data_IF_256264184801
#
_entry.id   IF_256264184801
#
_cell.length_a   1.000
_cell.length_b   1.000
_cell.length_c   1.000
_cell.angle_alpha   90.00
_cell.angle_beta   90.00
_cell.angle_gamma   90.00
#
_symmetry.space_group_name_H-M   'P 1'
#
loop_
_entity.id
_entity.type
_entity.pdbx_description
1 polymer ?
#
# COMPACT_ATOMS: atom_id res chain seq x y z
N UNK A 1 35.07 -39.79 15.56
CA UNK A 1 35.73 -38.52 14.53
C UNK A 1 34.72 -37.56 14.62
N UNK A 2 34.59 -36.62 15.20
CA UNK A 2 33.76 -35.87 15.83
C UNK A 2 33.82 -34.39 14.74
N UNK A 3 32.41 -33.98 14.38
CA UNK A 3 32.14 -32.57 14.36
C UNK A 3 30.75 -32.22 15.23
N UNK A 4 31.26 -31.70 16.26
CA UNK A 4 30.05 -30.85 16.53
C UNK A 4 29.38 -29.64 16.02
N UNK A 5 27.81 -29.81 15.07
CA UNK A 5 27.42 -28.47 15.01
C UNK A 5 26.12 -28.67 15.53
N UNK A 6 26.00 -28.63 17.28
CA UNK A 6 24.69 -28.22 17.67
C UNK A 6 24.94 -26.97 18.01
N UNK A 7 24.58 -25.56 17.63
CA UNK A 7 24.23 -24.48 18.60
C UNK A 7 24.30 -23.64 17.54
N UNK A 8 23.11 -22.77 16.92
CA UNK A 8 22.84 -21.69 15.82
C UNK A 8 22.19 -22.43 14.82
N UNK A 9 21.20 -22.81 14.95
CA UNK A 9 19.60 -23.00 14.01
C UNK A 9 19.49 -21.31 14.27
N UNK A 10 19.90 -20.39 13.86
CA UNK A 10 19.30 -18.96 13.90
C UNK A 10 17.93 -18.92 13.41
N UNK A 11 17.00 -19.21 14.50
CA UNK A 11 15.23 -19.07 14.74
C UNK A 11 15.22 -17.36 13.93
N UNK A 12 15.28 -17.26 12.45
CA UNK A 12 15.00 -15.77 12.22
C UNK A 12 13.76 -15.59 12.37
N UNK A 13 13.24 -15.39 13.08
CA UNK A 13 12.01 -14.60 13.85
C UNK A 13 11.36 -13.67 12.70
N UNK A 14 9.71 -14.16 12.08
CA UNK A 14 9.78 -13.76 10.94
C UNK A 14 9.26 -12.19 11.43
N UNK A 15 9.81 -11.31 10.23
CA UNK A 15 9.89 -9.86 10.20
C UNK A 15 8.74 -9.20 10.84
N UNK A 16 7.93 -9.92 10.25
CA UNK A 16 6.25 -9.09 11.21
C UNK A 16 6.10 -9.41 12.63
N UNK A 17 6.83 -10.14 13.34
CA UNK A 17 6.69 -10.03 14.65
C UNK A 17 7.34 -9.71 15.43
N UNK A 18 8.63 -9.08 14.94
CA UNK A 18 9.49 -7.97 15.37
C UNK A 18 8.94 -6.74 15.17
N UNK A 19 8.22 -5.90 14.26
CA UNK A 19 7.51 -5.17 13.63
C UNK A 19 6.76 -4.72 15.24
N UNK A 20 5.85 -5.95 15.73
CA UNK A 20 4.95 -5.79 17.33
C UNK A 20 5.50 -5.02 18.24
N UNK A 21 6.73 -5.52 18.23
CA UNK A 21 7.59 -4.51 18.75
C UNK A 21 8.19 -3.09 18.59
N UNK A 22 8.07 -2.70 17.56
CA UNK A 22 8.29 -1.23 17.23
C UNK A 22 7.14 -0.45 17.68
N UNK A 23 5.97 -0.60 17.56
CA UNK A 23 4.99 0.04 17.99
C UNK A 23 3.99 -0.97 17.89
N UNK A 24 2.66 -0.25 19.32
CA UNK A 24 1.54 -0.87 19.54
C UNK A 24 0.35 -0.03 19.81
N UNK A 25 -0.56 0.07 19.63
CA UNK A 25 -1.38 -0.70 18.55
C UNK A 25 -0.50 -0.46 17.07
N UNK A 26 -0.70 -1.39 16.18
CA UNK A 26 0.18 -1.00 14.99
C UNK A 26 -0.38 -2.17 13.96
N UNK A 27 -0.73 -1.94 12.41
CA UNK A 27 -0.79 -3.35 11.48
C UNK A 27 0.34 -2.63 10.29
N UNK A 28 0.62 -4.02 9.65
CA UNK A 28 1.09 -4.02 8.63
C UNK A 28 0.65 -3.46 7.48
N UNK A 29 1.37 -2.50 6.67
CA UNK A 29 0.56 -2.02 5.15
C UNK A 29 1.80 -1.90 3.93
N UNK A 30 0.83 -0.89 3.23
CA UNK A 30 2.09 -0.25 1.86
C UNK A 30 2.60 -1.50 1.39
N UNK A 31 3.94 -1.64 0.71
CA UNK A 31 4.46 -2.58 0.23
C UNK A 31 4.72 -3.89 0.95
N UNK A 32 4.64 -3.75 2.75
CA UNK A 32 4.45 -5.07 3.28
C UNK A 32 3.30 -5.76 2.99
N UNK A 33 2.30 -5.15 3.08
CA UNK A 33 1.10 -6.10 2.96
C UNK A 33 0.81 -5.89 1.26
N UNK A 34 1.22 -5.16 0.42
CA UNK A 34 0.93 -5.99 -1.27
C UNK A 34 1.77 -7.03 -1.36
N UNK A 35 3.31 -7.36 -0.71
CA UNK A 35 3.55 -8.60 -0.94
C UNK A 35 3.10 -9.65 -0.19
N UNK A 36 2.16 -9.25 1.08
CA UNK A 36 1.54 -10.15 1.85
C UNK A 36 0.46 -10.89 0.64
N UNK A 37 -0.34 -10.31 0.07
CA UNK A 37 -1.36 -10.47 -0.37
C UNK A 37 -1.08 -11.20 -1.90
N UNK A 38 0.22 -11.07 -2.47
CA UNK A 38 0.90 -11.43 -3.55
C UNK A 38 0.34 -10.32 -4.61
N UNK A 39 0.11 -9.13 -4.41
CA UNK A 39 -0.10 -8.07 -4.74
C UNK A 39 1.12 -7.35 -5.83
N UNK A 40 2.23 -8.22 -5.53
CA UNK A 40 3.48 -7.90 -5.87
C UNK A 40 4.24 -8.89 -6.21
N UNK A 41 5.14 -9.28 -7.01
CA UNK A 41 6.37 -10.12 -7.27
C UNK A 41 7.00 -9.74 -5.86
N UNK A 42 7.62 -8.91 -6.15
CA UNK A 42 8.89 -8.39 -5.05
C UNK A 42 8.68 -8.07 -3.91
N UNK A 43 9.32 -9.17 -2.98
CA UNK A 43 9.35 -9.23 -1.51
C UNK A 43 10.05 -7.49 -0.98
N UNK A 44 9.16 -6.63 -0.40
CA UNK A 44 9.73 -5.70 -0.06
C UNK A 44 11.10 -5.95 1.08
N UNK A 45 11.97 -5.14 1.08
CA UNK A 45 13.13 -5.12 2.24
C UNK A 45 12.82 -4.34 3.58
N UNK A 46 11.91 -3.28 2.98
CA UNK A 46 11.36 -2.90 4.43
C UNK A 46 10.34 -3.50 5.02
N UNK A 47 9.86 -3.54 6.37
CA UNK A 47 8.78 -3.63 7.05
C UNK A 47 8.00 -2.50 7.36
N UNK A 48 6.96 -2.01 6.99
CA UNK A 48 6.08 -0.90 6.78
C UNK A 48 4.69 -0.85 8.13
N UNK A 49 5.23 -0.42 9.02
CA UNK A 49 4.35 -0.49 10.35
C UNK A 49 3.64 0.58 10.36
N UNK A 50 2.42 0.48 10.46
CA UNK A 50 1.20 1.86 10.94
C UNK A 50 0.66 1.71 12.52
N UNK A 51 0.68 2.74 12.26
CA UNK A 51 0.16 3.01 13.95
C UNK A 51 -0.28 4.22 14.35
N UNK A 52 -1.79 4.85 15.40
CA UNK A 52 -1.95 6.10 15.32
C UNK A 52 -0.72 6.32 16.83
N UNK A 53 -0.14 6.06 16.96
CA UNK A 53 0.70 6.67 18.23
C UNK A 53 2.04 6.82 17.74
N UNK A 54 2.52 7.36 18.61
CA UNK A 54 4.26 7.77 18.04
C UNK A 54 5.26 7.00 18.16
N UNK A 55 5.60 5.82 17.42
CA UNK A 55 6.76 5.75 17.21
C UNK A 55 7.86 5.74 16.79
N UNK A 56 9.14 4.98 16.66
CA UNK A 56 10.27 5.91 15.95
C UNK A 56 10.56 4.61 14.62
N UNK A 57 10.99 4.60 13.72
CA UNK A 57 11.52 3.69 12.36
C UNK A 57 12.92 3.58 12.79
N UNK A 58 13.49 2.28 12.51
CA UNK A 58 14.61 1.41 13.07
C UNK A 58 14.76 0.18 12.93
N UNK A 59 16.00 0.18 12.38
CA UNK A 59 16.76 -1.24 11.48
C UNK A 59 17.10 -1.99 12.67
N UNK A 60 16.97 -3.33 12.54
CA UNK A 60 16.91 -4.76 13.55
C UNK A 60 17.17 -5.79 12.83
N UNK A 61 18.00 -6.27 13.29
CA UNK A 61 18.73 -7.11 12.15
C UNK A 61 19.25 -7.18 11.02
N UNK A 62 19.05 -5.77 10.88
CA UNK A 62 19.15 -5.46 8.98
C UNK A 62 17.82 -5.56 8.61
N UNK A 63 16.90 -5.12 9.18
CA UNK A 63 15.64 -5.20 8.28
C UNK A 63 15.04 -4.07 8.54
N UNK A 64 15.07 -2.49 8.05
CA UNK A 64 14.79 -1.43 7.65
C UNK A 64 12.80 -1.45 8.35
N UNK A 65 12.39 -0.78 9.76
CA UNK A 65 11.46 -1.20 10.04
C UNK A 65 10.68 0.35 9.85
N UNK A 66 10.46 0.68 9.07
CA UNK A 66 9.39 2.35 8.59
C UNK A 66 8.00 2.24 9.19
N UNK A 67 8.24 3.36 10.33
CA UNK A 67 6.98 3.52 11.08
C UNK A 67 6.39 4.53 10.12
N UNK A 68 4.74 4.77 10.08
CA UNK A 68 4.10 5.73 9.48
C UNK A 68 2.67 5.95 10.55
N UNK A 69 3.00 7.20 11.12
CA UNK A 69 2.17 7.72 12.36
C UNK A 69 0.91 7.80 11.40
N UNK A 70 -0.58 7.75 11.93
CA UNK A 70 -1.98 7.75 10.98
C UNK A 70 -2.52 8.64 11.87
N UNK A 71 -3.50 9.25 11.91
CA UNK A 71 -4.77 9.45 12.43
C UNK A 71 -5.66 8.05 13.00
N UNK A 72 -6.46 8.38 13.96
CA UNK A 72 -7.50 6.84 14.60
C UNK A 72 -8.13 6.58 13.45
N UNK A 73 -9.11 8.04 12.62
CA UNK A 73 -9.73 7.68 11.83
C UNK A 73 -9.17 6.65 10.31
N UNK A 74 -7.99 6.97 10.76
CA UNK A 74 -7.56 6.34 9.32
C UNK A 74 -6.77 4.79 9.82
N UNK A 75 -6.46 4.55 11.13
CA UNK A 75 -6.17 3.48 11.77
C UNK A 75 -7.23 2.34 11.66
N UNK A 76 -7.35 1.49 10.67
CA UNK A 76 -8.38 0.73 10.29
C UNK A 76 -8.43 -0.12 8.99
N UNK A 77 -9.54 -0.96 9.03
CA UNK A 77 -9.11 -2.30 7.48
C UNK A 77 -7.79 -3.01 7.62
N UNK A 78 -7.50 -3.66 8.99
CA UNK A 78 -6.90 -4.49 9.16
C UNK A 78 -7.08 -5.59 9.97
N UNK A 79 -6.68 -7.22 9.64
CA UNK A 79 -7.05 -8.15 9.71
C UNK A 79 -6.23 -9.06 10.82
N UNK A 80 -6.75 -10.23 11.83
CA UNK A 80 -5.49 -10.63 12.36
C UNK A 80 -5.04 -11.83 11.25
N UNK A 81 -4.09 -12.40 11.17
CA UNK A 81 -3.12 -12.84 10.57
C UNK A 81 -1.98 -13.84 11.34
N UNK A 82 -2.25 -15.02 11.48
CA UNK A 82 -1.01 -15.57 12.04
C UNK A 82 -0.03 -16.12 11.62
N UNK A 83 0.98 -15.11 12.40
CA UNK A 83 2.29 -15.78 11.13
C UNK A 83 3.01 -16.68 12.59
N UNK A 84 3.73 -17.50 12.31
CA UNK A 84 4.52 -18.47 13.03
C UNK A 84 3.78 -19.07 14.64
N UNK A 85 2.11 -19.11 14.68
CA UNK A 85 1.64 -19.17 15.63
C UNK A 85 1.50 -17.97 16.26
N UNK A 86 1.85 -17.38 15.92
CA UNK A 86 1.54 -15.57 17.01
C UNK A 86 0.57 -14.99 15.77
N UNK A 87 -0.07 -14.05 16.50
CA UNK A 87 -1.21 -13.14 15.49
C UNK A 87 -0.34 -11.16 15.42
N UNK A 88 -0.46 -11.00 14.43
CA UNK A 88 0.03 -10.03 13.76
C UNK A 88 -1.07 -9.40 12.79
N UNK A 89 -1.33 -8.05 13.16
CA UNK A 89 -2.59 -7.49 12.34
C UNK A 89 -1.62 -7.04 10.86
N UNK A 90 -2.74 -7.23 9.52
CA UNK A 90 -2.53 -6.78 8.23
C UNK A 90 -3.20 -5.79 7.76
N UNK A 91 -3.03 -4.93 7.38
CA UNK A 91 -4.32 -4.47 6.43
C UNK A 91 -4.82 -5.04 5.62
N UNK A 92 -6.03 -5.14 5.52
CA UNK A 92 -7.13 -6.33 4.34
C UNK A 92 -6.31 -5.34 2.76
N UNK A 93 -6.60 -6.33 1.71
CA UNK A 93 -6.41 -6.32 0.36
C UNK A 93 -6.81 -4.86 -0.06
N UNK A 94 -8.18 -4.54 -0.05
CA UNK A 94 -8.72 -3.31 -0.27
C UNK A 94 -8.00 -2.21 0.69
N UNK A 95 -7.96 -2.08 1.37
CA UNK A 95 -6.95 -0.98 2.43
C UNK A 95 -5.94 -0.90 2.14
N UNK A 96 -5.44 -1.65 1.49
CA UNK A 96 -3.95 -1.85 1.15
C UNK A 96 -3.69 -1.31 0.11
N UNK A 97 -4.82 -1.56 -1.17
CA UNK A 97 -4.67 -0.27 -2.54
C UNK A 97 -4.99 1.45 -1.92
N UNK A 98 -5.80 1.60 -1.12
CA UNK A 98 -6.38 2.93 -0.31
C UNK A 98 -5.43 3.58 -0.13
N UNK A 99 -4.70 2.84 0.86
CA UNK A 99 -3.37 3.36 1.43
C UNK A 99 -2.35 3.71 0.68
N UNK A 100 -2.21 2.91 -0.39
CA UNK A 100 -0.88 2.94 -1.40
C UNK A 100 -1.20 4.24 -2.23
N UNK A 101 -2.82 4.55 -2.16
CA UNK A 101 -3.15 5.15 -3.23
C UNK A 101 -2.66 7.02 -2.45
N UNK A 102 -2.91 6.52 -1.06
CA UNK A 102 -2.64 7.73 -0.20
C UNK A 102 -1.21 8.21 0.11
N UNK A 103 -0.27 7.35 0.12
CA UNK A 103 1.08 7.32 0.03
C UNK A 103 1.46 6.46 -0.89
N UNK A 104 2.27 6.61 -2.17
CA UNK A 104 2.32 5.81 -3.36
C UNK A 104 4.06 5.96 -3.13
N UNK A 105 4.75 6.83 -2.46
CA UNK A 105 6.16 7.24 -2.19
C UNK A 105 6.62 5.18 -1.08
N UNK A 106 5.56 4.85 -0.35
CA UNK A 106 5.70 3.75 0.38
C UNK A 106 5.09 2.43 -0.04
N UNK A 107 4.49 2.27 -1.53
CA UNK A 107 4.44 1.09 -2.20
C UNK A 107 5.30 1.04 -3.36
N UNK A 108 6.44 2.40 -3.79
CA UNK A 108 7.27 2.04 -4.79
C UNK A 108 6.89 2.84 -6.02
N UNK A 109 5.57 3.72 -5.70
CA UNK A 109 4.87 4.73 -6.60
C UNK A 109 4.01 4.11 -7.48
N UNK A 110 3.56 4.85 -8.68
CA UNK A 110 2.14 4.59 -9.05
C UNK A 110 2.17 3.28 -10.10
N UNK A 111 3.51 3.26 -10.36
CA UNK A 111 3.13 1.58 -11.52
C UNK A 111 3.20 0.92 -10.56
N UNK A 112 3.49 0.40 -9.60
CA UNK A 112 3.18 -0.50 -8.65
C UNK A 112 1.90 -0.49 -7.99
N UNK A 113 1.61 0.42 -7.61
CA UNK A 113 -0.13 0.53 -7.20
C UNK A 113 -0.95 -0.14 -8.51
N UNK A 114 -0.26 0.57 -9.85
CA UNK A 114 -1.82 0.06 -10.82
C UNK A 114 -1.51 -1.43 -11.19
N UNK A 115 0.00 -2.35 -11.39
CA UNK A 115 0.05 -3.48 -11.13
C UNK A 115 -0.65 -4.31 -9.93
N UNK A 116 -0.79 -3.66 -8.90
CA UNK A 116 -1.36 -4.07 -7.74
C UNK A 116 -2.33 -4.05 -7.98
N UNK A 117 -3.47 -3.22 -8.30
CA UNK A 117 -4.57 -3.09 -8.60
C UNK A 117 -5.37 -4.03 -10.05
N UNK A 118 -4.14 -4.39 -10.62
CA UNK A 118 -4.89 -5.35 -11.92
C UNK A 118 -4.78 -6.60 -11.12
N UNK A 119 -3.86 -6.86 -10.31
CA UNK A 119 -3.80 -8.27 -10.00
C UNK A 119 -4.88 -8.91 -8.92
N UNK A 120 -5.17 -7.39 -8.29
CA UNK A 120 -6.08 -7.56 -7.32
C UNK A 120 -7.45 -7.92 -8.16
N UNK A 121 -8.07 -6.88 -9.15
CA UNK A 121 -9.24 -7.15 -9.78
C UNK A 121 -9.52 -8.74 -10.34
N UNK A 122 -7.83 -9.20 -11.00
CA UNK A 122 -8.01 -10.55 -11.40
C UNK A 122 -8.13 -11.30 -10.25
N UNK A 123 -8.24 -11.06 -9.09
CA UNK A 123 -8.90 -11.83 -7.44
C UNK A 123 -10.05 -11.97 -7.38
N UNK A 124 -10.83 -10.76 -7.42
CA UNK A 124 -12.21 -10.47 -7.18
C UNK A 124 -12.01 -9.50 -6.51
N UNK A 125 -11.44 -8.52 -6.22
CA UNK A 125 -11.20 -7.59 -5.38
C UNK A 125 -12.27 -6.56 -5.01
N UNK A 126 -13.28 -6.30 -4.09
CA UNK A 126 -14.14 -5.75 -3.70
C UNK A 126 -13.74 -4.08 -3.83
N UNK A 127 -14.19 -3.58 -5.29
CA UNK A 127 -13.92 -1.97 -5.65
C UNK A 127 -14.97 -1.03 -5.24
N UNK A 128 -15.97 -1.62 -4.02
CA UNK A 128 -16.87 -1.06 -3.18
C UNK A 128 -16.24 -0.41 -1.91
N UNK A 129 -15.78 -1.83 -1.49
CA UNK A 129 -14.83 -1.35 0.09
C UNK A 129 -13.80 -0.54 -0.03
N UNK A 130 -13.19 -0.54 -1.59
CA UNK A 130 -11.96 0.26 -1.73
C UNK A 130 -12.59 1.80 -1.81
N UNK A 131 -13.86 2.10 -2.57
CA UNK A 131 -14.22 3.30 -2.30
C UNK A 131 -14.91 3.80 -0.89
N UNK A 132 -15.10 3.06 -0.36
CA UNK A 132 -15.36 3.20 1.43
C UNK A 132 -14.44 3.69 2.34
N UNK A 133 -13.32 2.70 1.58
CA UNK A 133 -11.78 3.71 2.63
C UNK A 133 -11.08 5.08 1.75
N UNK A 134 -11.69 4.96 0.37
CA UNK A 134 -11.00 6.46 0.43
C UNK A 134 -11.82 7.73 0.78
N UNK A 135 -13.19 7.33 0.85
CA UNK A 135 -14.30 8.44 1.92
C UNK A 135 -13.74 8.59 2.76
N UNK A 136 -13.23 7.65 3.58
CA UNK A 136 -12.82 7.54 5.14
C UNK A 136 -11.38 8.17 4.98
N UNK A 137 -10.66 8.17 4.46
CA UNK A 137 -9.24 8.44 3.99
C UNK A 137 -9.33 9.79 4.17
N UNK A 138 -10.47 10.43 3.16
CA UNK A 138 -10.53 11.96 3.15
C UNK A 138 -9.08 12.88 2.56
N UNK A 139 -8.89 12.05 1.48
CA UNK A 139 -7.69 12.74 0.77
C UNK A 139 -7.99 12.49 -0.95
N UNK A 140 -8.74 13.86 -1.58
CA UNK A 140 -8.84 14.18 -2.79
C UNK A 140 -7.99 13.23 -3.84
N UNK A 141 -6.47 13.60 -3.69
CA UNK A 141 -5.54 12.93 -4.15
C UNK A 141 -5.39 11.44 -4.52
N UNK A 142 -5.36 10.77 -3.47
CA UNK A 142 -5.61 9.11 -3.17
C UNK A 142 -7.09 8.77 -4.09
N UNK A 143 -7.96 9.29 -3.86
CA UNK A 143 -9.54 8.82 -4.68
C UNK A 143 -9.14 10.05 -6.17
N UNK A 144 -8.51 10.38 -6.54
CA UNK A 144 -8.60 10.82 -8.23
C UNK A 144 -7.44 9.77 -8.82
N UNK A 145 -6.34 9.20 -7.95
CA UNK A 145 -5.53 7.94 -8.80
C UNK A 145 -6.34 7.02 -8.97
N UNK A 146 -7.00 6.26 -7.85
CA UNK A 146 -7.88 5.30 -7.87
C UNK A 146 -8.23 5.09 -9.38
N UNK A 147 -9.34 6.30 -9.19
CA UNK A 147 -10.33 6.69 -10.58
C UNK A 147 -9.39 6.68 -11.71
N UNK A 148 -8.59 7.55 -12.05
CA UNK A 148 -7.85 7.27 -13.01
C UNK A 148 -7.17 5.79 -12.96
N UNK A 149 -6.19 5.19 -12.52
CA UNK A 149 -5.73 3.80 -12.47
C UNK A 149 -6.89 2.96 -12.92
N UNK A 150 -8.39 2.88 -12.20
CA UNK A 150 -9.02 2.17 -12.97
C UNK A 150 -9.24 2.53 -14.20
N UNK A 151 -9.70 3.28 -14.78
CA UNK A 151 -10.25 3.93 -15.96
C UNK A 151 -9.25 3.82 -17.00
N UNK A 152 -7.77 3.56 -16.58
CA UNK A 152 -6.31 3.62 -17.50
C UNK A 152 -6.43 1.92 -17.30
N UNK A 153 -6.93 1.27 -16.52
CA UNK A 153 -6.83 -0.50 -16.78
C UNK A 153 -8.02 -1.05 -17.07
N UNK A 154 -9.34 -0.45 -17.51
CA UNK A 154 -10.47 -1.21 -17.71
C UNK A 154 -11.28 -1.81 -16.43
N UNK A 155 -10.70 -1.26 -14.85
CA UNK A 155 -11.27 -2.04 -13.91
C UNK A 155 -12.77 -0.93 -13.39
N UNK A 156 -13.67 -2.06 -13.50
CA UNK A 156 -14.84 -1.54 -12.90
C UNK A 156 -15.48 -1.04 -11.45
N UNK A 157 -14.92 0.14 -10.95
CA UNK A 157 -15.34 0.87 -9.62
C UNK A 157 -16.93 0.92 -9.61
N UNK A 158 -17.83 0.54 -8.92
CA UNK A 158 -19.43 0.85 -8.30
C UNK A 158 -19.46 1.76 -8.02
N UNK A 159 -18.95 2.51 -7.61
CA UNK A 159 -18.93 4.06 -7.06
C UNK A 159 -18.77 4.88 -7.91
N UNK A 160 -17.77 4.79 -8.69
CA UNK A 160 -17.20 5.85 -9.78
C UNK A 160 -17.72 6.92 -10.22
N UNK A 161 -18.83 7.33 -10.39
CA UNK A 161 -19.52 9.04 -10.41
C UNK A 161 -19.62 9.42 -9.25
N UNK A 162 -19.56 9.03 -8.08
CA UNK A 162 -19.64 9.90 -6.59
C UNK A 162 -18.25 10.29 -6.38
N UNK A 163 -16.90 9.25 -6.51
CA UNK A 163 -15.75 9.28 -6.43
C UNK A 163 -15.51 10.66 -7.34
N UNK A 164 -15.73 10.74 -8.30
CA UNK A 164 -15.57 11.97 -9.42
C UNK A 164 -16.26 13.15 -8.94
N UNK A 165 -17.49 12.79 -8.71
CA UNK A 165 -18.46 13.98 -8.00
C UNK A 165 -18.01 14.79 -6.61
N UNK A 166 -16.81 14.14 -6.29
CA UNK A 166 -15.97 14.22 -4.79
C UNK A 166 -14.80 15.12 -5.22
N UNK A 167 -14.52 15.40 -6.36
CA UNK A 167 -13.28 15.56 -6.93
C UNK A 167 -13.17 17.03 -6.37
N UNK A 168 -12.24 17.61 -5.47
CA UNK A 168 -11.74 19.34 -5.55
C UNK A 168 -11.12 19.59 -6.36
N UNK A 169 -11.31 20.88 -7.30
CA UNK A 169 -10.72 22.15 -8.19
C UNK A 169 -9.59 21.59 -8.38
N UNK A 170 -8.26 21.31 -7.28
CA UNK A 170 -7.06 21.41 -7.46
C UNK A 170 -6.53 20.44 -7.79
N UNK A 171 -5.25 20.74 -8.47
CA UNK A 171 -4.30 19.28 -9.38
C UNK A 171 -3.73 18.72 -8.21
N UNK A 172 -3.52 17.36 -8.23
CA UNK A 172 -2.92 16.93 -7.69
C UNK A 172 -1.20 15.81 -8.54
N UNK A 173 0.03 15.73 -8.18
CA UNK A 173 0.40 15.04 -9.17
C UNK A 173 -0.27 13.61 -9.25
N UNK A 174 -0.18 13.31 -10.31
CA UNK A 174 -0.48 11.71 -10.39
C UNK A 174 0.49 10.26 -9.37
N UNK A 175 1.55 10.92 -9.76
CA UNK A 175 2.75 10.10 -8.86
C UNK A 175 3.98 10.91 -8.43
N UNK A 176 3.53 10.80 -6.65
CA UNK A 176 4.07 12.27 -6.19
C UNK A 176 5.42 11.75 -5.77
N UNK A 177 6.12 10.43 -6.35
CA UNK A 177 7.24 10.09 -6.63
C UNK A 177 8.50 10.41 -7.68
N UNK A 178 7.56 11.23 -8.08
CA UNK A 178 8.17 11.94 -9.76
C UNK A 178 8.10 13.34 -9.36
N UNK A 179 8.85 13.44 -10.16
CA UNK A 179 8.76 15.21 -10.40
C UNK A 179 7.87 16.00 -11.10
N UNK A 180 6.86 16.76 -10.71
CA UNK A 180 5.94 17.64 -11.12
C UNK A 180 5.82 17.84 -12.41
N UNK A 181 6.60 17.59 -13.27
CA UNK A 181 6.66 17.41 -14.71
C UNK A 181 4.95 16.63 -15.63
N UNK A 182 4.38 17.21 -17.07
CA UNK A 182 3.84 16.67 -17.47
C UNK A 182 2.62 17.56 -17.89
N UNK A 183 1.44 17.29 -18.56
CA UNK A 183 0.53 17.88 -18.39
C UNK A 183 -0.48 17.83 -17.70
N UNK A 184 -1.48 18.54 -17.35
CA UNK A 184 -2.48 18.47 -16.61
C UNK A 184 -3.88 17.74 -17.29
N UNK A 185 -4.60 16.92 -16.59
CA UNK A 185 -5.96 16.38 -16.68
C UNK A 185 -7.18 16.75 -16.12
N UNK A 186 -7.62 17.54 -17.05
CA UNK A 186 -8.93 18.20 -16.00
C UNK A 186 -10.29 17.54 -16.13
N UNK A 187 -10.09 16.22 -16.17
CA UNK A 187 -11.16 15.41 -16.24
C UNK A 187 -10.58 14.30 -14.68
N UNK A 188 -9.42 14.11 -14.86
CA UNK A 188 -9.08 13.47 -12.96
C UNK A 188 -8.74 14.72 -12.54
N UNK A 189 -8.71 16.18 -12.46
CA UNK A 189 -7.46 16.84 -11.82
C UNK A 189 -6.23 16.21 -11.58
N UNK A 190 -5.34 15.73 -12.00
CA UNK A 190 -4.34 15.00 -11.61
C UNK A 190 -3.29 15.59 -13.05
N UNK A 191 -2.01 16.26 -12.51
CA UNK A 191 -0.93 16.27 -13.52
C UNK A 191 -0.52 15.21 -13.34
N UNK A 192 -0.31 14.50 -14.86
CA UNK A 192 -0.14 13.37 -15.41
C UNK A 192 1.78 13.30 -15.84
N UNK A 193 2.38 13.01 -14.40
CA UNK A 193 3.88 12.86 -14.33
C UNK A 193 4.62 11.52 -14.58
N UNK A 194 3.29 10.49 -15.53
CA UNK A 194 3.86 9.15 -15.46
C UNK A 194 3.06 9.12 -16.80
N UNK A 195 3.90 8.33 -17.58
CA UNK A 195 3.33 8.17 -18.92
C UNK A 195 2.35 6.60 -19.04
N UNK A 196 1.11 7.02 -19.71
CA UNK A 196 0.01 6.39 -18.84
C UNK A 196 0.36 4.66 -19.44
N UNK A 197 1.28 4.65 -21.03
CA UNK A 197 1.50 3.68 -21.37
C UNK A 197 2.32 2.55 -20.61
N UNK A 198 3.19 3.33 -19.76
CA UNK A 198 3.72 2.19 -18.82
C UNK A 198 3.13 2.22 -17.30
N UNK A 199 1.96 2.00 -17.56
CA UNK A 199 1.16 1.61 -16.55
C UNK A 199 0.20 0.12 -16.83
N UNK A 200 0.35 0.00 -18.20
CA UNK A 200 -0.43 -0.79 -19.13
C UNK A 200 0.88 -1.98 -18.99
N UNK A 201 2.51 -2.07 -18.83
CA UNK A 201 3.23 -3.12 -19.38
C UNK A 201 3.53 -3.35 -17.63
N UNK A 202 3.25 -5.09 -17.79
CA UNK A 202 3.79 -5.41 -16.96
C UNK A 202 5.09 -5.37 -17.19
N UNK A 203 6.08 -5.54 -15.44
CA UNK A 203 7.59 -5.76 -15.95
C UNK A 203 7.91 -7.07 -16.08
N UNK A 204 8.81 -7.08 -17.19
CA UNK A 204 9.31 -8.26 -17.67
C UNK A 204 10.09 -9.16 -16.95
#
# INVERSE_FOLDING_TARGET
MPLSASEEAVYTTHQYLIATHVAEPMYIGYYSALSHHGLTEQVSRTVYVITPTRAQSREIHGVPYRVTTVTERKFLGYEPTSIEGTTVQVSDLEKTLADCADHPEFCGGLRKLATAMRTADERGCDWEAVGEYLERLDNGAATKRIVYLADQLGIGLPAREELVESFTSGYSALDPTRPETGSTDSTYRLQINVEPATLEASDP
#
